data_IF_666698236794
#
_entry.id   IF_666698236794
#
_cell.length_a   1.000
_cell.length_b   1.000
_cell.length_c   1.000
_cell.angle_alpha   90.00
_cell.angle_beta   90.00
_cell.angle_gamma   90.00
#
_symmetry.space_group_name_H-M   'P 1'
#
loop_
_entity.id
_entity.type
_entity.pdbx_description
1 polymer ?
#
# COMPACT_ATOMS: atom_id res chain seq x y z
N UNK A 1 18.96 16.55 -15.89
CA UNK A 1 19.82 15.37 -15.16
C UNK A 1 19.95 15.47 -14.13
N UNK A 2 20.28 13.83 -13.45
CA UNK A 2 20.64 13.97 -11.78
C UNK A 2 22.11 13.96 -12.04
N UNK A 3 22.94 14.06 -10.50
CA UNK A 3 24.03 14.21 -10.26
C UNK A 3 25.20 13.33 -10.52
N UNK A 4 24.33 12.23 -10.12
CA UNK A 4 24.70 10.41 -10.65
C UNK A 4 25.06 10.62 -12.43
N UNK A 5 24.60 11.03 -12.74
CA UNK A 5 24.46 10.99 -14.53
C UNK A 5 25.49 12.09 -15.13
N UNK A 6 25.71 13.04 -14.58
CA UNK A 6 26.50 13.90 -14.50
C UNK A 6 27.70 13.50 -14.45
N UNK A 7 28.18 13.06 -13.48
CA UNK A 7 29.67 12.36 -12.97
C UNK A 7 29.84 10.93 -13.48
N UNK A 8 29.14 10.30 -14.33
CA UNK A 8 29.27 9.15 -15.52
C UNK A 8 29.30 9.95 -16.38
N UNK A 9 29.06 10.83 -16.87
CA UNK A 9 29.03 11.65 -18.22
C UNK A 9 30.89 12.62 -18.24
N UNK A 10 31.11 13.03 -17.24
CA UNK A 10 32.31 13.64 -16.77
C UNK A 10 33.51 12.04 -17.53
N UNK A 11 33.50 11.36 -16.63
CA UNK A 11 34.09 10.29 -16.39
C UNK A 11 34.01 9.48 -17.93
N UNK A 12 33.56 9.78 -18.38
CA UNK A 12 33.17 9.12 -19.79
C UNK A 12 34.42 10.28 -20.87
N UNK A 13 33.83 11.57 -20.81
CA UNK A 13 34.57 12.22 -21.34
C UNK A 13 35.73 12.32 -21.17
N UNK A 14 36.03 12.21 -19.74
CA UNK A 14 37.85 12.08 -19.35
C UNK A 14 38.36 10.62 -20.23
N UNK A 15 37.85 9.54 -20.40
CA UNK A 15 38.03 8.51 -21.24
C UNK A 15 38.45 8.71 -22.68
N UNK A 16 37.26 9.53 -22.79
CA UNK A 16 37.41 10.00 -24.39
C UNK A 16 38.24 10.70 -24.85
N UNK A 17 39.56 11.80 -24.04
CA UNK A 17 39.90 12.67 -24.30
C UNK A 17 41.03 12.45 -24.08
N UNK A 18 41.60 11.15 -23.44
CA UNK A 18 42.66 10.42 -23.48
C UNK A 18 43.23 9.04 -24.50
N UNK A 19 44.82 9.23 -24.86
CA UNK A 19 44.36 8.29 -26.20
C UNK A 19 44.63 6.82 -25.14
N UNK A 20 43.89 5.88 -26.03
CA UNK A 20 43.66 4.58 -25.84
C UNK A 20 45.19 3.86 -24.94
N UNK A 21 46.71 4.56 -25.36
CA UNK A 21 47.71 3.69 -25.20
C UNK A 21 48.51 4.44 -24.08
N UNK A 22 47.90 5.67 -23.33
CA UNK A 22 48.77 6.02 -22.28
C UNK A 22 48.10 5.46 -20.77
N UNK A 23 48.56 5.47 -19.79
CA UNK A 23 48.23 5.00 -18.82
C UNK A 23 46.95 6.53 -18.58
N UNK A 24 45.72 6.45 -17.19
CA UNK A 24 45.39 6.90 -17.07
C UNK A 24 44.54 7.23 -15.64
N UNK A 25 45.41 8.17 -14.91
CA UNK A 25 44.48 8.12 -13.39
C UNK A 25 43.50 9.21 -13.25
N UNK A 26 42.07 8.29 -13.26
CA UNK A 26 40.39 8.83 -13.06
C UNK A 26 40.90 9.65 -11.70
N UNK A 27 40.65 10.76 -10.91
CA UNK A 27 40.30 11.22 -9.90
C UNK A 27 39.06 11.76 -9.63
N UNK A 28 38.05 11.33 -8.71
CA UNK A 28 36.79 11.96 -8.73
C UNK A 28 36.25 11.30 -7.21
N UNK A 29 35.33 12.69 -7.13
CA UNK A 29 34.79 12.28 -5.89
C UNK A 29 33.63 11.29 -5.55
N UNK A 30 33.05 11.11 -6.73
CA UNK A 30 32.12 9.94 -7.22
C UNK A 30 32.36 8.77 -7.16
N UNK A 31 32.14 8.47 -5.26
CA UNK A 31 31.69 6.81 -5.08
C UNK A 31 31.25 6.22 -6.04
N UNK A 32 29.89 6.61 -6.61
CA UNK A 32 28.75 6.24 -7.22
C UNK A 32 29.39 5.46 -8.45
N UNK A 33 30.19 6.21 -9.10
CA UNK A 33 31.17 6.12 -10.20
C UNK A 33 31.89 5.20 -10.23
N UNK A 34 32.77 4.89 -9.18
CA UNK A 34 34.03 3.93 -8.52
C UNK A 34 33.34 2.58 -8.01
N UNK A 35 32.13 2.81 -7.32
CA UNK A 35 31.89 1.37 -6.69
C UNK A 35 30.81 0.76 -8.11
N UNK A 36 30.64 1.43 -9.22
CA UNK A 36 29.73 0.96 -9.71
C UNK A 36 30.97 -0.20 -10.83
N UNK A 37 32.01 0.65 -11.23
CA UNK A 37 33.03 -0.15 -12.40
C UNK A 37 33.56 -1.31 -11.04
N UNK A 38 33.94 -0.72 -9.82
CA UNK A 38 34.75 -1.48 -9.59
C UNK A 38 34.17 -2.93 -8.79
N UNK A 39 33.30 -2.99 -7.94
CA UNK A 39 32.02 -3.48 -6.81
C UNK A 39 31.26 -4.36 -7.53
N UNK A 40 30.47 -3.09 -8.20
CA UNK A 40 29.44 -3.78 -9.03
C UNK A 40 29.12 -4.87 -10.17
N UNK A 41 30.43 -4.24 -11.17
CA UNK A 41 30.58 -4.43 -12.35
C UNK A 41 29.84 -5.67 -13.00
N UNK A 42 30.55 -7.24 -12.18
CA UNK A 42 30.46 -8.15 -12.59
C UNK A 42 29.11 -8.60 -12.46
N UNK A 43 28.54 -8.39 -10.87
CA UNK A 43 27.07 -8.54 -10.84
C UNK A 43 26.20 -7.78 -11.59
N UNK A 44 26.47 -6.81 -12.28
CA UNK A 44 25.13 -6.11 -13.04
C UNK A 44 25.38 -6.92 -14.77
N UNK A 45 26.87 -6.81 -14.87
CA UNK A 45 26.82 -7.44 -16.41
C UNK A 45 26.54 -8.92 -16.09
N UNK A 46 26.65 -9.82 -15.36
CA UNK A 46 25.89 -11.38 -14.92
C UNK A 46 24.67 -11.07 -14.55
N UNK A 47 23.86 -10.04 -14.21
CA UNK A 47 21.86 -10.08 -13.90
C UNK A 47 21.42 -9.41 -15.35
N UNK A 48 22.58 -9.17 -16.92
CA UNK A 48 22.01 -8.30 -17.56
C UNK A 48 21.84 -7.07 -17.71
N UNK A 49 22.47 -6.48 -16.70
CA UNK A 49 21.96 -4.90 -16.14
C UNK A 49 20.53 -4.35 -15.60
N UNK A 50 19.69 -5.68 -15.29
CA UNK A 50 18.00 -5.42 -15.20
C UNK A 50 17.91 -4.95 -13.87
N UNK A 51 16.99 -4.01 -13.99
CA UNK A 51 17.27 -2.88 -12.61
C UNK A 51 18.25 -1.98 -12.39
N UNK A 52 19.29 -1.95 -12.88
CA UNK A 52 20.39 -0.88 -12.55
C UNK A 52 20.50 0.05 -13.31
N UNK A 53 20.06 1.48 -12.56
CA UNK A 53 19.87 2.86 -12.63
C UNK A 53 21.19 2.91 -13.91
N UNK A 54 20.96 4.16 -14.61
CA UNK A 54 22.20 4.19 -15.49
C UNK A 54 22.94 4.10 -16.00
N UNK A 55 22.11 2.59 -16.58
CA UNK A 55 22.60 1.31 -17.06
C UNK A 55 23.66 1.24 -18.68
N UNK A 56 23.05 2.06 -19.05
CA UNK A 56 23.17 2.75 -20.29
C UNK A 56 24.65 3.37 -20.50
N UNK A 57 24.63 4.30 -19.79
CA UNK A 57 26.12 5.31 -19.47
C UNK A 57 26.87 4.03 -18.90
N UNK A 58 26.71 3.27 -17.90
CA UNK A 58 27.86 2.87 -17.54
C UNK A 58 28.08 1.29 -18.82
N UNK A 59 27.65 1.26 -19.47
CA UNK A 59 27.57 -0.35 -20.13
C UNK A 59 28.97 0.70 -21.28
N UNK A 60 28.73 2.23 -21.65
CA UNK A 60 29.16 2.97 -22.23
C UNK A 60 30.67 2.88 -22.22
N UNK A 61 30.69 3.63 -20.72
CA UNK A 61 31.96 3.64 -19.94
C UNK A 61 32.88 2.35 -19.63
N UNK A 62 31.72 1.28 -19.16
CA UNK A 62 32.88 -0.40 -19.85
C UNK A 62 33.49 -0.97 -20.82
N UNK A 63 32.74 -0.32 -21.73
CA UNK A 63 33.12 -0.78 -23.76
C UNK A 63 34.49 0.51 -23.62
N UNK A 64 34.32 1.36 -23.12
CA UNK A 64 35.18 2.48 -23.35
C UNK A 64 36.72 2.02 -22.80
N UNK A 65 36.11 1.61 -21.27
CA UNK A 65 37.52 1.48 -20.79
C UNK A 65 38.35 0.11 -21.18
N UNK A 66 37.17 -0.93 -21.64
CA UNK A 66 37.55 -2.54 -21.81
C UNK A 66 38.33 -2.04 -23.49
N UNK A 67 37.96 -0.93 -23.86
CA UNK A 67 39.02 -0.54 -25.21
C UNK A 67 40.43 -0.03 -25.54
N UNK A 68 40.56 0.32 -24.39
CA UNK A 68 42.20 0.74 -23.88
C UNK A 68 42.84 -0.33 -23.51
N UNK A 69 44.09 0.24 -24.11
CA UNK A 69 45.24 -0.82 -23.86
C UNK A 69 46.64 -0.62 -22.80
N UNK A 70 46.05 0.45 -22.18
CA UNK A 70 46.69 0.92 -20.94
C UNK A 70 45.66 1.40 -19.95
N UNK A 71 46.80 1.06 -19.39
CA UNK A 71 45.42 0.37 -17.59
C UNK A 71 44.91 2.32 -17.23
N UNK A 72 43.72 2.04 -16.58
CA UNK A 72 42.95 3.24 -16.10
C UNK A 72 43.19 2.80 -14.60
N UNK A 73 43.08 3.90 -14.06
CA UNK A 73 42.96 3.50 -11.97
C UNK A 73 42.33 4.68 -11.49
N UNK A 74 41.10 4.51 -10.68
CA UNK A 74 40.43 4.95 -10.03
C UNK A 74 41.23 5.48 -8.99
N UNK A 75 41.32 6.64 -8.46
CA UNK A 75 41.63 7.49 -7.17
C UNK A 75 40.71 8.22 -6.39
N UNK A 76 40.11 7.66 -5.61
CA UNK A 76 38.51 8.02 -4.79
C UNK A 76 39.45 9.66 -4.35
N UNK A 77 38.59 10.65 -3.82
CA UNK A 77 39.21 12.08 -3.31
C UNK A 77 37.76 12.61 -2.55
N UNK A 78 38.10 12.73 -1.32
CA UNK A 78 36.70 13.84 -0.78
C UNK A 78 36.62 14.97 -1.60
N UNK A 79 35.43 14.98 -1.60
CA UNK A 79 35.02 16.10 -2.49
C UNK A 79 35.46 17.85 -1.01
N UNK A 80 35.35 19.02 -1.82
CA UNK A 80 35.81 20.16 -1.21
C UNK A 80 36.72 19.90 -0.20
N UNK A 81 38.46 19.70 -0.03
CA UNK A 81 38.95 19.46 0.33
C UNK A 81 40.73 19.81 0.07
N UNK A 82 39.93 20.74 -1.01
CA UNK A 82 41.39 21.61 -1.36
C UNK A 82 42.18 20.90 -2.49
N UNK A 83 41.64 19.65 -3.29
CA UNK A 83 41.72 19.23 -4.54
C UNK A 83 41.36 20.29 -5.51
N UNK A 84 42.87 20.77 -6.16
CA UNK A 84 42.89 21.64 -7.30
C UNK A 84 42.24 20.97 -8.18
N UNK A 85 42.47 20.35 -8.83
CA UNK A 85 42.20 19.60 -10.20
C UNK A 85 40.44 19.41 -9.87
N UNK A 86 39.87 18.32 -8.77
CA UNK A 86 38.74 18.47 -8.35
C UNK A 86 37.88 19.36 -8.18
N UNK A 87 38.66 20.57 -7.13
CA UNK A 87 37.51 21.92 -7.33
C UNK A 87 37.54 22.75 -8.68
N UNK A 88 38.79 22.40 -9.23
CA UNK A 88 38.39 23.00 -10.88
C UNK A 88 37.20 22.06 -11.68
N UNK A 89 37.42 21.01 -11.52
CA UNK A 89 35.82 20.35 -12.08
C UNK A 89 34.54 20.71 -11.41
N UNK A 90 34.43 20.81 -10.22
CA UNK A 90 33.50 21.28 -9.91
C UNK A 90 32.72 22.29 -10.44
N UNK A 91 33.69 23.90 -10.10
CA UNK A 91 33.24 24.94 -11.04
C UNK A 91 33.11 24.38 -12.77
N UNK A 92 33.53 24.09 -13.08
CA UNK A 92 33.74 23.73 -14.51
C UNK A 92 31.95 22.57 -15.07
N UNK A 93 31.73 21.85 -13.62
CA UNK A 93 30.59 20.91 -14.00
C UNK A 93 29.09 22.00 -13.59
N UNK A 94 29.46 23.23 -12.49
CA UNK A 94 28.25 24.12 -12.27
C UNK A 94 28.10 25.22 -12.88
N UNK A 95 29.28 25.54 -13.82
CA UNK A 95 28.97 26.16 -15.42
C UNK A 95 28.45 25.06 -16.21
N UNK A 96 28.41 24.38 -16.56
CA UNK A 96 28.24 23.20 -17.35
C UNK A 96 26.40 23.03 -16.89
N UNK A 97 26.10 23.08 -15.76
CA UNK A 97 24.64 22.69 -15.47
C UNK A 97 23.62 24.16 -15.85
N UNK A 98 24.43 25.27 -15.87
CA UNK A 98 23.81 26.68 -15.86
C UNK A 98 23.84 27.21 -17.40
N UNK A 99 24.78 26.11 -18.52
CA UNK A 99 24.12 25.86 -19.83
C UNK A 99 23.13 26.13 -20.28
N UNK A 100 22.41 26.85 -21.62
CA UNK A 100 21.16 26.85 -22.20
C UNK A 100 20.44 26.12 -23.09
N UNK A 101 21.77 25.55 -23.57
CA UNK A 101 22.15 24.06 -24.64
C UNK A 101 22.78 23.26 -23.66
N UNK A 102 22.46 21.97 -24.45
CA UNK A 102 23.02 20.24 -23.99
C UNK A 102 24.09 20.23 -24.70
N UNK A 103 25.27 19.72 -24.35
CA UNK A 103 26.04 18.90 -25.14
C UNK A 103 25.75 17.45 -25.07
N UNK A 104 25.82 17.07 -26.88
CA UNK A 104 25.35 15.54 -27.33
C UNK A 104 27.17 14.47 -26.56
N UNK A 105 26.65 13.84 -26.03
CA UNK A 105 27.57 12.75 -26.06
C UNK A 105 27.32 11.38 -26.59
N UNK A 106 28.25 10.50 -26.94
CA UNK A 106 28.79 10.08 -28.04
C UNK A 106 28.03 8.46 -26.38
N UNK A 107 27.16 8.37 -26.95
CA UNK A 107 26.22 7.00 -26.17
C UNK A 107 26.92 5.39 -26.90
N UNK A 108 27.62 5.20 -28.10
CA UNK A 108 27.57 4.18 -28.66
C UNK A 108 28.12 3.34 -27.92
N UNK A 109 28.05 2.09 -27.80
CA UNK A 109 28.50 0.70 -27.52
C UNK A 109 29.45 -0.12 -28.49
N UNK A 110 30.22 -0.14 -28.80
CA UNK A 110 31.44 -1.42 -29.23
C UNK A 110 30.56 -2.33 -28.71
N UNK A 111 30.49 -3.15 -30.42
CA UNK A 111 29.67 -4.35 -30.32
C UNK A 111 30.49 -5.63 -29.73
N UNK A 112 31.75 -5.54 -29.91
CA UNK A 112 32.22 -6.38 -28.90
C UNK A 112 32.14 -6.76 -27.44
N UNK A 113 32.14 -5.49 -26.94
CA UNK A 113 32.28 -4.99 -25.36
C UNK A 113 30.50 -4.89 -24.95
N UNK A 114 29.43 -5.07 -25.89
CA UNK A 114 28.44 -4.83 -25.63
C UNK A 114 27.60 -6.19 -25.13
N UNK A 115 27.84 -7.04 -23.85
CA UNK A 115 26.99 -7.85 -23.02
C UNK A 115 25.83 -7.82 -23.62
N UNK A 116 24.68 -8.30 -23.77
CA UNK A 116 23.91 -8.38 -24.08
C UNK A 116 22.78 -10.04 -23.76
N UNK A 117 22.16 -9.64 -22.40
CA UNK A 117 21.20 -10.40 -22.10
C UNK A 117 21.44 -10.65 -20.92
N UNK A 118 21.07 -11.40 -20.08
CA UNK A 118 21.60 -11.64 -18.61
C UNK A 118 21.88 -13.42 -18.45
N UNK A 119 22.72 -13.76 -17.40
CA UNK A 119 23.41 -15.30 -17.13
C UNK A 119 22.27 -15.95 -16.86
N UNK A 120 21.87 -16.71 -17.29
CA UNK A 120 20.65 -18.23 -16.98
C UNK A 120 21.16 -18.75 -15.56
N UNK A 121 22.19 -18.72 -15.12
CA UNK A 121 22.75 -18.97 -13.40
C UNK A 121 22.39 -17.88 -12.60
N UNK A 122 22.37 -16.86 -12.90
CA UNK A 122 22.12 -15.59 -12.12
C UNK A 122 20.61 -15.01 -12.03
N UNK A 123 19.75 -15.95 -12.95
CA UNK A 123 18.34 -14.91 -13.71
C UNK A 123 17.59 -15.58 -12.55
N UNK A 124 17.40 -14.99 -11.52
CA UNK A 124 16.38 -15.75 -10.12
C UNK A 124 14.77 -15.03 -10.79
N UNK A 125 13.92 -15.62 -10.57
CA UNK A 125 12.52 -15.39 -10.79
C UNK A 125 12.18 -13.54 -10.67
N UNK A 126 13.02 -13.41 -9.61
CA UNK A 126 12.53 -11.58 -9.45
C UNK A 126 12.98 -10.79 -10.36
N UNK A 127 14.33 -11.03 -10.84
CA UNK A 127 14.90 -10.49 -11.52
C UNK A 127 14.84 -10.57 -13.10
N UNK A 128 14.14 -11.91 -13.13
CA UNK A 128 13.47 -12.04 -14.18
C UNK A 128 11.77 -11.46 -14.70
N UNK A 129 11.24 -11.25 -13.60
CA UNK A 129 10.08 -10.31 -13.90
C UNK A 129 10.14 -9.11 -13.58
N UNK A 130 11.20 -8.78 -12.86
CA UNK A 130 11.84 -7.20 -13.33
C UNK A 130 12.06 -6.53 -14.35
N UNK A 131 12.93 -7.41 -15.36
CA UNK A 131 13.21 -7.15 -16.49
C UNK A 131 11.59 -7.05 -17.51
N UNK A 132 11.25 -8.47 -17.60
CA UNK A 132 9.86 -8.09 -17.89
C UNK A 132 8.94 -7.01 -17.98
N UNK A 133 8.58 -6.32 -16.49
CA UNK A 133 8.19 -5.31 -16.19
C UNK A 133 8.90 -3.67 -16.53
N UNK A 134 10.37 -3.73 -17.02
CA UNK A 134 11.15 -2.81 -17.51
C UNK A 134 11.33 -2.43 -18.62
N UNK A 135 10.78 -3.86 -19.24
CA UNK A 135 10.60 -3.67 -20.92
C UNK A 135 8.79 -3.20 -21.33
N UNK A 136 8.34 -3.97 -20.16
CA UNK A 136 6.63 -3.14 -20.42
C UNK A 136 6.44 -1.72 -20.15
N UNK A 137 6.07 -1.00 -21.56
CA UNK A 137 6.05 0.32 -21.31
C UNK A 137 4.49 0.35 -20.55
N UNK A 138 4.39 0.97 -19.29
CA UNK A 138 3.45 1.16 -18.31
C UNK A 138 1.64 2.05 -19.06
N UNK A 139 1.12 0.75 -19.23
CA UNK A 139 0.02 1.28 -20.20
C UNK A 139 -0.86 2.17 -19.80
N UNK A 140 -0.29 3.02 -18.54
CA UNK A 140 -1.27 3.93 -18.07
C UNK A 140 -2.46 3.16 -16.88
N UNK A 141 -2.80 4.09 -16.09
CA UNK A 141 -4.14 3.28 -15.77
C UNK A 141 -5.30 2.96 -16.45
N UNK A 142 -6.16 2.30 -16.14
CA UNK A 142 -6.90 1.99 -16.82
C UNK A 142 -8.14 2.97 -16.19
N UNK A 143 -9.52 3.44 -17.22
CA UNK A 143 -10.14 4.34 -16.96
C UNK A 143 -10.78 4.61 -15.58
N UNK A 144 -11.65 3.03 -15.28
CA UNK A 144 -12.12 3.38 -14.00
C UNK A 144 -11.25 3.03 -12.95
N UNK A 145 -9.75 2.59 -13.04
CA UNK A 145 -8.54 2.88 -11.84
C UNK A 145 -8.87 4.44 -11.77
N UNK A 146 -8.45 5.21 -13.15
CA UNK A 146 -8.49 6.80 -12.76
C UNK A 146 -9.74 7.40 -11.81
N UNK A 147 -10.82 7.03 -12.54
CA UNK A 147 -11.85 7.48 -11.83
C UNK A 147 -12.23 6.81 -10.44
N UNK A 148 -11.57 5.99 -9.91
CA UNK A 148 -11.83 5.16 -8.78
C UNK A 148 -11.05 5.79 -7.24
N UNK A 149 -9.69 6.20 -8.32
CA UNK A 149 -8.61 7.12 -7.63
C UNK A 149 -8.95 8.54 -7.39
N UNK A 150 -9.79 9.16 -7.97
CA UNK A 150 -9.88 10.52 -8.50
C UNK A 150 -11.30 10.94 -7.19
N UNK A 151 -12.18 9.63 -6.88
CA UNK A 151 -13.14 9.80 -5.98
C UNK A 151 -12.66 9.59 -4.77
N UNK A 152 -11.63 8.92 -4.63
CA UNK A 152 -11.07 8.20 -3.45
C UNK A 152 -10.30 9.70 -2.47
N UNK A 153 -9.84 9.94 -3.91
CA UNK A 153 -8.68 11.42 -3.70
C UNK A 153 -9.59 12.46 -2.86
N UNK A 154 -10.79 12.58 -3.31
CA UNK A 154 -12.15 14.10 -2.67
C UNK A 154 -12.77 12.81 -1.25
N UNK A 155 -12.95 11.66 -1.24
CA UNK A 155 -13.28 11.20 -0.15
C UNK A 155 -12.14 11.40 1.10
N UNK A 156 -10.67 11.36 0.66
CA UNK A 156 -9.97 11.60 1.47
C UNK A 156 -9.26 12.96 1.87
N UNK A 157 -9.90 13.72 1.33
CA UNK A 157 -9.78 15.53 1.25
C UNK A 157 -11.06 15.68 2.26
N UNK A 158 -12.40 15.23 2.06
CA UNK A 158 -13.44 15.35 2.89
C UNK A 158 -13.02 14.71 4.39
N UNK A 159 -12.52 14.03 4.61
CA UNK A 159 -12.22 13.08 6.09
C UNK A 159 -11.00 13.97 6.59
N UNK A 160 -10.08 14.38 6.08
CA UNK A 160 -8.65 14.62 6.70
C UNK A 160 -8.15 16.72 6.04
N UNK A 161 -9.09 16.99 5.11
CA UNK A 161 -8.84 18.46 4.69
C UNK A 161 -8.27 18.48 3.80
N UNK A 162 -7.24 17.48 3.02
CA UNK A 162 -6.06 17.45 1.80
C UNK A 162 -6.43 16.31 1.02
N UNK A 163 -6.34 16.74 -0.46
CA UNK A 163 -6.10 16.04 -1.32
C UNK A 163 -4.41 15.00 -1.06
N UNK A 164 -4.66 13.78 -1.12
CA UNK A 164 -3.51 12.86 -1.09
C UNK A 164 -2.78 12.82 -2.40
N UNK A 165 -1.86 12.00 -2.53
CA UNK A 165 -1.26 11.69 -3.58
C UNK A 165 -1.54 10.78 -4.36
N UNK A 166 -1.26 10.31 -5.85
CA UNK A 166 -1.64 9.04 -5.98
C UNK A 166 -0.92 7.76 -5.24
N UNK A 167 0.62 7.97 -5.24
CA UNK A 167 1.32 6.94 -4.49
C UNK A 167 0.81 7.35 -2.98
N UNK A 168 0.65 7.78 -2.26
CA UNK A 168 -0.29 8.18 -1.02
C UNK A 168 -1.38 6.93 -1.32
N UNK A 169 -2.75 7.21 -1.93
CA UNK A 169 -3.57 6.33 -2.26
C UNK A 169 -3.44 4.76 -2.36
N UNK A 170 -2.29 4.34 -3.62
CA UNK A 170 -1.91 2.95 -3.52
C UNK A 170 -1.32 2.62 -2.29
N UNK A 171 -0.35 3.45 -1.35
CA UNK A 171 0.26 2.76 -0.13
C UNK A 171 -0.79 2.82 0.70
N UNK A 172 -2.01 3.38 0.71
CA UNK A 172 -2.72 3.28 1.66
C UNK A 172 -3.65 2.28 1.60
N UNK A 173 -4.18 1.48 0.38
CA UNK A 173 -4.92 -0.10 0.37
C UNK A 173 -3.78 -1.36 0.81
N UNK A 174 -2.96 -1.24 0.95
CA UNK A 174 -1.79 -1.95 1.72
C UNK A 174 -1.44 -1.89 2.96
N UNK A 175 -2.16 -0.86 3.64
CA UNK A 175 -1.68 -0.50 4.61
C UNK A 175 -1.82 -1.55 6.17
N UNK A 176 -0.73 -1.54 6.93
CA UNK A 176 0.19 -3.06 7.56
C UNK A 176 -1.46 -3.10 8.53
N UNK A 177 -2.06 -2.43 8.98
CA UNK A 177 -3.59 -2.55 9.75
C UNK A 177 -4.94 -3.46 8.98
N UNK A 178 -4.57 -3.50 7.53
CA UNK A 178 -5.49 -4.23 6.84
C UNK A 178 -5.12 -5.76 6.70
N UNK A 179 -5.88 -6.73 6.99
CA UNK A 179 -5.23 -7.81 6.63
C UNK A 179 -5.06 -8.67 4.66
N UNK A 180 -4.15 -9.69 4.52
CA UNK A 180 -3.94 -9.60 3.56
C UNK A 180 -5.31 -9.88 2.28
N UNK A 181 -6.20 -10.39 2.86
CA UNK A 181 -7.52 -10.85 1.95
C UNK A 181 -7.82 -9.41 1.71
N UNK A 182 -8.08 -8.86 2.77
CA UNK A 182 -8.95 -7.40 2.58
C UNK A 182 -7.78 -6.03 2.10
N UNK A 183 -6.57 -6.66 2.05
CA UNK A 183 -5.27 -5.55 0.93
C UNK A 183 -5.44 -6.40 -0.69
N UNK A 184 -5.72 -7.12 -0.95
CA UNK A 184 -5.96 -7.71 -2.20
C UNK A 184 -7.65 -7.31 -2.51
N UNK A 185 -8.50 -7.93 -1.74
CA UNK A 185 -10.04 -6.55 -1.93
C UNK A 185 -9.72 -5.32 -2.27
N UNK A 186 -9.18 -4.30 -1.65
CA UNK A 186 -9.33 -3.11 -1.73
C UNK A 186 -7.99 -2.75 -2.69
N UNK A 187 -7.45 -3.94 -2.95
CA UNK A 187 -6.59 -3.35 -4.35
C UNK A 187 -7.45 -3.28 -5.80
N UNK A 188 -8.16 -4.59 -6.21
CA UNK A 188 -9.25 -4.86 -6.74
C UNK A 188 -9.99 -3.85 -7.16
N UNK A 189 -10.73 -3.39 -6.23
CA UNK A 189 -11.84 -2.45 -5.64
C UNK A 189 -11.23 -0.73 -6.20
N UNK A 190 -10.09 -0.67 -5.83
CA UNK A 190 -9.46 0.31 -6.74
C UNK A 190 -9.27 0.58 -7.84
N UNK A 191 -9.23 -1.02 -8.41
CA UNK A 191 -8.34 -0.91 -10.06
C UNK A 191 -10.04 -1.20 -10.60
N UNK A 192 -11.51 -1.49 -9.72
CA UNK A 192 -12.46 -1.38 -10.64
C UNK A 192 -12.74 -3.02 -11.41
N UNK A 193 -11.91 -3.71 -10.69
CA UNK A 193 -11.79 -5.16 -11.26
C UNK A 193 -12.49 -6.25 -11.01
N UNK A 194 -13.24 -6.09 -9.77
CA UNK A 194 -14.58 -7.01 -9.36
C UNK A 194 -15.37 -7.69 -10.61
N UNK A 195 -16.35 -8.79 -10.64
CA UNK A 195 -16.82 -9.16 -10.75
C UNK A 195 -18.43 -8.90 -10.52
N UNK A 196 -18.79 -7.46 -11.07
CA UNK A 196 -20.43 -6.98 -10.46
C UNK A 196 -20.83 -6.37 -11.59
N UNK A 197 -21.96 -6.19 -12.08
CA UNK A 197 -22.78 -5.40 -12.68
C UNK A 197 -22.40 -5.58 -14.01
N UNK A 198 -21.88 -5.00 -15.07
CA UNK A 198 -21.48 -4.57 -16.64
C UNK A 198 -20.44 -5.93 -17.02
N UNK A 199 -19.16 -6.53 -15.79
CA UNK A 199 -19.07 -7.65 -16.06
C UNK A 199 -19.56 -9.43 -16.63
N UNK A 200 -20.58 -9.22 -15.92
CA UNK A 200 -21.47 -10.18 -16.20
C UNK A 200 -22.28 -10.01 -17.42
N UNK A 201 -22.43 -9.01 -17.63
CA UNK A 201 -23.33 -8.90 -19.52
C UNK A 201 -22.43 -8.80 -20.52
N UNK A 202 -20.78 -8.12 -20.21
CA UNK A 202 -19.91 -8.17 -21.26
C UNK A 202 -19.19 -9.06 -21.33
N UNK A 203 -18.80 -10.11 -20.31
CA UNK A 203 -17.67 -10.96 -19.76
C UNK A 203 -18.51 -12.34 -19.84
N UNK A 204 -19.38 -12.75 -19.53
CA UNK A 204 -19.83 -13.94 -19.01
C UNK A 204 -21.43 -14.41 -19.68
N UNK A 205 -21.37 -15.09 -20.57
CA UNK A 205 -22.22 -15.59 -21.31
C UNK A 205 -23.08 -16.50 -20.00
N UNK A 206 -24.17 -16.59 -20.20
CA UNK A 206 -25.59 -17.10 -19.40
C UNK A 206 -25.31 -16.61 -17.99
N UNK A 207 -24.79 -15.80 -17.45
CA UNK A 207 -24.72 -15.12 -16.23
C UNK A 207 -25.10 -13.86 -16.46
N UNK A 208 -25.64 -13.15 -17.05
CA UNK A 208 -25.98 -11.65 -17.03
C UNK A 208 -27.04 -11.51 -16.16
N UNK A 209 -27.92 -12.15 -15.67
CA UNK A 209 -28.86 -12.00 -14.47
C UNK A 209 -28.24 -12.02 -13.43
N UNK A 210 -27.21 -12.21 -13.29
CA UNK A 210 -26.12 -11.71 -12.09
C UNK A 210 -25.83 -10.18 -12.41
N UNK A 211 -25.72 -9.70 -13.04
CA UNK A 211 -25.87 -7.94 -13.30
C UNK A 211 -26.40 -7.39 -12.33
N UNK A 212 -27.32 -7.87 -12.00
CA UNK A 212 -28.56 -7.28 -11.32
C UNK A 212 -28.52 -7.70 -9.63
N UNK A 213 -29.28 -7.13 -8.69
CA UNK A 213 -29.46 -8.06 -7.42
C UNK A 213 -30.51 -8.32 -7.25
N UNK A 214 -30.42 -9.50 -6.90
CA UNK A 214 -31.47 -10.52 -6.38
C UNK A 214 -32.29 -9.69 -5.58
N UNK A 215 -31.99 -8.69 -4.51
CA UNK A 215 -32.91 -8.32 -3.41
C UNK A 215 -33.81 -7.47 -3.84
N UNK A 216 -33.42 -6.05 -4.77
CA UNK A 216 -34.02 -4.90 -5.14
C UNK A 216 -33.97 -4.10 -6.68
N UNK A 217 -33.40 -5.56 -7.33
CA UNK A 217 -33.24 -5.37 -9.23
C UNK A 217 -32.35 -4.42 -9.57
N UNK A 218 -31.78 -3.70 -8.59
CA UNK A 218 -31.03 -2.75 -8.67
C UNK A 218 -29.27 -3.42 -9.49
N UNK A 219 -28.79 -2.56 -10.16
CA UNK A 219 -27.42 -2.68 -10.70
C UNK A 219 -26.58 -3.47 -9.87
N UNK A 220 -26.13 -4.14 -9.43
CA UNK A 220 -24.93 -5.10 -8.70
C UNK A 220 -23.60 -4.48 -8.82
N UNK A 221 -23.61 -2.94 -8.65
CA UNK A 221 -22.58 -2.87 -8.68
C UNK A 221 -21.72 -2.52 -7.10
N UNK A 222 -20.50 -2.02 -7.07
CA UNK A 222 -19.71 -2.23 -6.05
C UNK A 222 -20.38 -1.36 -4.76
N UNK A 223 -20.27 -0.41 -5.45
CA UNK A 223 -21.11 1.00 -4.50
C UNK A 223 -22.83 0.83 -4.09
N UNK A 224 -23.39 0.16 -5.10
CA UNK A 224 -24.50 -0.77 -4.85
C UNK A 224 -24.85 -1.90 -3.39
N UNK A 225 -23.47 -2.69 -3.83
CA UNK A 225 -23.13 -4.34 -2.53
C UNK A 225 -22.58 -2.93 -1.70
N UNK A 226 -21.72 -2.70 -1.30
CA UNK A 226 -21.22 -2.19 -0.73
C UNK A 226 -21.97 -1.08 0.87
N UNK A 227 -22.85 0.08 0.46
CA UNK A 227 -23.62 1.10 0.50
C UNK A 227 -24.97 1.38 0.24
N UNK A 228 -25.69 0.63 -0.96
CA UNK A 228 -27.05 2.09 -1.12
C UNK A 228 -27.77 0.45 -1.58
N UNK A 229 -27.16 -0.67 -1.47
CA UNK A 229 -28.32 -1.93 -1.32
C UNK A 229 -29.40 -2.28 0.26
N UNK A 230 -30.53 -2.35 -0.45
CA UNK A 230 -30.95 -2.41 1.53
C UNK A 230 -31.38 -4.38 1.67
N UNK A 231 -30.50 -4.66 1.78
CA UNK A 231 -29.55 -5.79 2.35
C UNK A 231 -29.79 -5.76 3.99
N UNK A 232 -29.83 -7.00 4.46
CA UNK A 232 -29.76 -7.32 5.32
C UNK A 232 -28.52 -7.08 5.82
N UNK A 233 -27.29 -7.37 5.06
CA UNK A 233 -26.02 -7.00 5.51
C UNK A 233 -25.49 -5.95 5.88
N UNK A 234 -25.74 -4.92 4.54
CA UNK A 234 -25.91 -3.33 4.70
C UNK A 234 -26.50 -2.83 6.16
N UNK A 235 -27.62 -2.86 6.07
CA UNK A 235 -28.66 -2.44 6.92
C UNK A 235 -28.08 -2.73 8.47
N UNK A 236 -27.16 -3.54 8.59
CA UNK A 236 -27.02 -4.32 9.44
C UNK A 236 -25.45 -3.85 9.87
N UNK A 237 -24.73 -3.90 9.37
CA UNK A 237 -23.64 -4.00 9.54
C UNK A 237 -22.51 -2.68 9.73
N UNK A 238 -23.17 -1.52 9.19
CA UNK A 238 -23.21 -0.13 9.14
C UNK A 238 -23.15 0.11 10.14
N UNK A 239 -24.80 0.27 10.72
CA UNK A 239 -25.54 0.30 11.86
C UNK A 239 -24.20 0.22 13.53
N UNK A 240 -23.76 -1.47 13.24
CA UNK A 240 -23.19 -1.88 14.04
C UNK A 240 -21.90 -1.37 14.39
N UNK A 241 -21.12 -1.03 13.14
CA UNK A 241 -19.83 -0.03 13.17
C UNK A 241 -19.83 1.11 13.18
N UNK A 242 -20.70 2.09 12.97
CA UNK A 242 -21.24 2.95 13.90
C UNK A 242 -21.31 3.23 15.00
N UNK A 243 -21.67 1.85 15.83
CA UNK A 243 -22.03 1.84 17.12
C UNK A 243 -20.54 1.49 17.91
N UNK A 244 -19.83 0.98 17.65
CA UNK A 244 -18.83 0.32 17.77
C UNK A 244 -17.75 1.88 18.01
N UNK A 245 -17.68 2.73 16.50
CA UNK A 245 -16.73 3.62 16.36
C UNK A 245 -17.07 5.17 17.44
N UNK A 246 -18.61 5.33 18.10
CA UNK A 246 -18.91 6.02 18.62
C UNK A 246 -18.54 6.20 20.53
N UNK A 247 -18.39 4.52 20.42
CA UNK A 247 -17.39 4.31 21.69
C UNK A 247 -16.33 5.11 21.97
N UNK A 248 -15.29 5.84 20.54
CA UNK A 248 -14.39 6.04 20.63
C UNK A 248 -14.51 7.63 20.46
N UNK A 249 -15.35 8.18 19.25
CA UNK A 249 -15.18 9.57 18.54
C UNK A 249 -16.46 9.38 18.76
N UNK A 250 -17.32 11.21 18.65
CA UNK A 250 -18.26 11.43 18.59
C UNK A 250 -18.74 11.65 17.21
N UNK A 251 -17.99 11.75 16.40
CA UNK A 251 -18.28 11.91 14.60
C UNK A 251 -18.57 10.77 14.12
N UNK A 252 -19.14 9.79 13.33
CA UNK A 252 -19.34 9.09 12.53
C UNK A 252 -19.23 9.67 10.78
N UNK A 253 -18.28 9.19 9.92
CA UNK A 253 -17.85 10.04 8.81
C UNK A 253 -19.27 9.22 7.70
N UNK A 254 -19.94 9.75 6.92
CA UNK A 254 -20.57 9.26 6.32
C UNK A 254 -19.98 8.23 5.25
N UNK A 255 -20.59 7.09 4.86
CA UNK A 255 -19.99 6.28 3.66
C UNK A 255 -20.94 6.09 2.78
N UNK A 256 -20.92 6.91 1.86
CA UNK A 256 -21.74 7.12 0.82
C UNK A 256 -21.36 6.46 -0.29
N UNK A 257 -20.09 5.86 -0.23
CA UNK A 257 -20.23 5.03 -1.79
C UNK A 257 -18.22 4.31 -1.63
N UNK A 258 -18.08 3.34 -2.44
CA UNK A 258 -16.89 2.83 -2.03
C UNK A 258 -16.16 3.37 -2.18
N UNK A 259 -15.66 4.59 -2.30
CA UNK A 259 -14.44 5.55 -2.20
C UNK A 259 -14.66 5.85 -0.90
N UNK A 260 -15.57 6.22 -0.11
CA UNK A 260 -15.45 6.47 1.10
C UNK A 260 -14.97 5.80 2.01
N UNK A 261 -15.47 4.49 1.51
CA UNK A 261 -14.88 2.87 2.00
C UNK A 261 -12.68 3.31 1.97
N UNK A 262 -12.32 3.15 0.98
CA UNK A 262 -11.05 3.17 0.67
C UNK A 262 -10.82 4.28 1.28
N UNK A 263 -11.23 5.47 1.20
CA UNK A 263 -10.75 6.38 1.71
C UNK A 263 -9.74 6.22 3.48
N UNK A 264 -10.43 5.23 4.19
CA UNK A 264 -10.42 4.83 5.77
C UNK A 264 -8.96 4.40 6.18
N UNK A 265 -7.94 3.97 4.57
CA UNK A 265 -6.49 3.79 5.11
C UNK A 265 -5.63 4.89 5.07
N UNK A 266 -6.45 5.98 4.70
CA UNK A 266 -5.48 7.26 5.08
C UNK A 266 -6.48 8.16 5.88
N UNK A 267 -7.51 7.83 7.03
CA UNK A 267 -8.20 8.25 8.12
C UNK A 267 -7.03 9.12 8.92
N UNK A 268 -7.27 10.60 9.18
CA UNK A 268 -6.35 10.68 10.53
C UNK A 268 -6.80 12.09 11.27
N UNK A 269 -7.56 11.08 12.13
CA UNK A 269 -8.22 11.50 13.89
C UNK A 269 -6.73 12.30 14.34
N UNK A 270 -7.38 13.84 14.77
CA UNK A 270 -6.15 14.07 15.83
C UNK A 270 -7.18 15.04 17.16
N UNK A 271 -6.58 14.79 18.28
CA UNK A 271 -6.72 15.48 19.29
C UNK A 271 -6.86 16.73 18.68
N UNK A 272 -7.20 17.97 19.59
CA UNK A 272 -7.57 19.34 19.68
C UNK A 272 -6.18 20.22 19.53
N UNK A 273 -5.12 19.33 20.58
CA UNK A 273 -3.98 19.57 20.39
C UNK A 273 -2.63 19.27 18.94
N UNK A 274 -3.96 18.41 17.96
CA UNK A 274 -3.60 18.17 16.86
C UNK A 274 -2.60 16.88 17.02
N UNK A 275 -2.77 16.01 17.93
CA UNK A 275 -1.73 14.66 18.29
C UNK A 275 -2.33 13.86 17.22
N UNK A 276 -1.94 12.96 16.49
CA UNK A 276 -2.32 11.74 16.11
C UNK A 276 -2.74 11.00 17.00
N UNK A 277 -4.26 10.65 17.02
CA UNK A 277 -5.12 9.25 17.81
C UNK A 277 -4.80 7.73 16.70
N UNK A 278 -3.15 7.65 17.10
CA UNK A 278 -2.75 5.80 16.28
C UNK A 278 -3.77 4.81 16.85
N UNK A 279 -3.76 4.87 18.04
CA UNK A 279 -5.53 4.01 18.37
C UNK A 279 -6.72 3.90 17.47
N UNK A 280 -7.39 5.39 17.73
CA UNK A 280 -8.71 5.48 16.95
C UNK A 280 -8.68 5.36 15.76
N UNK A 281 -7.26 5.99 15.42
CA UNK A 281 -6.94 5.62 13.42
C UNK A 281 -6.77 4.33 13.40
N UNK A 282 -6.12 3.37 13.98
CA UNK A 282 -6.14 1.90 13.62
C UNK A 282 -7.52 1.64 13.71
N UNK A 283 -8.26 1.35 14.88
CA UNK A 283 -9.91 1.04 15.01
C UNK A 283 -10.78 1.48 14.14
N UNK A 284 -10.64 2.80 13.35
CA UNK A 284 -11.38 3.19 11.94
C UNK A 284 -11.22 2.25 10.75
N UNK A 285 -9.96 1.88 10.65
CA UNK A 285 -9.67 1.34 9.21
C UNK A 285 -9.94 0.15 9.68
N UNK A 286 -9.68 -0.93 10.76
CA UNK A 286 -9.86 -2.14 11.24
C UNK A 286 -11.86 -2.24 11.21
N UNK A 287 -12.62 -1.48 11.55
CA UNK A 287 -13.94 -1.27 11.66
C UNK A 287 -14.52 -1.04 10.18
N UNK A 288 -14.05 -0.54 9.75
CA UNK A 288 -14.19 -0.15 7.95
C UNK A 288 -13.86 -1.26 7.02
N UNK A 289 -12.86 -1.68 7.04
CA UNK A 289 -12.23 -2.51 6.11
C UNK A 289 -12.75 -4.07 6.85
N UNK A 290 -13.23 -4.48 7.93
CA UNK A 290 -13.99 -5.90 8.11
C UNK A 290 -15.35 -5.90 7.48
N UNK A 291 -16.02 -4.88 8.08
CA UNK A 291 -17.38 -3.82 7.62
C UNK A 291 -17.84 -4.55 6.40
N UNK A 292 -16.84 -3.78 5.09
CA UNK A 292 -16.93 -4.16 4.04
C UNK A 292 -16.68 -5.18 3.12
N UNK A 293 -15.48 -6.03 3.65
CA UNK A 293 -15.14 -7.12 3.10
C UNK A 293 -16.31 -8.28 3.65
N UNK A 294 -16.48 -8.08 4.62
CA UNK A 294 -18.20 -8.82 5.51
C UNK A 294 -19.32 -8.85 4.49
N UNK A 295 -19.49 -7.78 4.16
CA UNK A 295 -20.47 -7.87 3.25
C UNK A 295 -20.50 -8.20 1.83
N UNK A 296 -19.40 -7.71 1.53
CA UNK A 296 -18.61 -8.32 -0.17
C UNK A 296 -18.70 -9.89 0.21
N UNK A 297 -19.26 -10.51 1.05
CA UNK A 297 -18.31 -12.06 1.04
C UNK A 297 -19.63 -12.76 1.54
N UNK A 298 -20.85 -12.09 1.85
CA UNK A 298 -22.37 -12.26 2.37
C UNK A 298 -23.07 -12.63 1.09
N UNK A 299 -22.66 -10.96 0.04
CA UNK A 299 -23.10 -11.34 -1.02
C UNK A 299 -22.43 -11.98 -2.05
N UNK A 300 -21.19 -12.48 -2.15
CA UNK A 300 -20.75 -13.66 -2.59
C UNK A 300 -21.36 -14.73 -2.48
N UNK A 301 -21.10 -15.44 -1.22
CA UNK A 301 -22.12 -16.33 -1.00
C UNK A 301 -23.38 -16.51 -1.26
N UNK A 302 -24.36 -15.56 -1.32
CA UNK A 302 -25.76 -15.36 -2.15
C UNK A 302 -25.58 -15.66 -3.25
N UNK A 303 -24.78 -15.01 -4.00
CA UNK A 303 -24.41 -14.98 -5.29
C UNK A 303 -23.95 -16.26 -6.19
N UNK A 304 -23.42 -16.97 -5.64
CA UNK A 304 -22.42 -18.29 -6.02
C UNK A 304 -23.27 -19.67 -4.82
N UNK A 305 -23.61 -19.48 -4.24
CA UNK A 305 -23.49 -20.58 -3.59
C UNK A 305 -25.16 -21.18 -3.03
N UNK A 306 -25.88 -20.03 -2.69
CA UNK A 306 -27.49 -20.43 -2.49
C UNK A 306 -28.61 -20.91 -4.11
N UNK A 307 -29.32 -21.65 -3.41
CA UNK A 307 -29.92 -21.37 -4.38
C UNK A 307 -31.29 -20.69 -4.61
N UNK A 308 -32.01 -21.04 -5.41
CA UNK A 308 -33.35 -19.69 -5.49
C UNK A 308 -34.27 -19.80 -4.53
N UNK A 309 -34.46 -21.15 -3.67
CA UNK A 309 -35.55 -20.75 -2.52
C UNK A 309 -34.92 -20.77 -0.69
N UNK A 310 -33.33 -21.04 -1.40
CA UNK A 310 -32.65 -20.73 0.08
C UNK A 310 -32.98 -19.54 0.61
N UNK A 311 -33.30 -19.72 1.98
CA UNK A 311 -34.10 -17.98 2.95
C UNK A 311 -32.83 -17.08 3.26
N UNK A 312 -33.26 -15.88 2.92
CA UNK A 312 -32.40 -15.21 3.00
C UNK A 312 -31.94 -14.89 4.18
N UNK A 313 -30.17 -14.59 4.73
CA UNK A 313 -29.96 -14.09 6.05
C UNK A 313 -30.25 -13.49 6.69
N UNK A 314 -30.58 -13.31 7.81
CA UNK A 314 -31.76 -13.01 8.88
C UNK A 314 -30.61 -11.82 9.48
N UNK A 315 -31.21 -10.97 10.00
CA UNK A 315 -30.19 -9.86 10.14
C UNK A 315 -29.41 -10.35 11.73
N UNK A 316 -30.44 -11.30 12.63
CA UNK A 316 -29.87 -11.22 13.56
C UNK A 316 -28.26 -12.60 13.30
N UNK A 317 -28.53 -13.00 12.28
CA UNK A 317 -26.95 -13.88 11.48
C UNK A 317 -25.84 -13.27 11.21
N UNK A 318 -26.42 -11.85 10.48
CA UNK A 318 -25.81 -11.15 10.27
C UNK A 318 -25.33 -10.04 10.98
N UNK A 319 -25.63 -9.75 12.24
CA UNK A 319 -25.28 -9.48 13.56
C UNK A 319 -23.83 -10.10 14.01
N UNK A 320 -24.55 -11.43 14.13
CA UNK A 320 -23.58 -12.54 14.91
C UNK A 320 -22.26 -12.65 14.20
N UNK A 321 -22.84 -12.52 12.61
CA UNK A 321 -21.15 -13.17 11.97
C UNK A 321 -20.49 -11.50 12.27
N UNK A 322 -20.78 -10.44 12.00
CA UNK A 322 -19.99 -9.16 12.16
C UNK A 322 -19.17 -9.20 13.57
N UNK A 323 -19.91 -9.59 14.65
CA UNK A 323 -19.52 -9.54 16.01
C UNK A 323 -18.51 -10.86 15.98
N UNK A 324 -18.55 -11.59 15.55
CA UNK A 324 -17.52 -12.91 15.44
C UNK A 324 -16.07 -11.84 14.42
N UNK A 325 -16.24 -11.69 13.60
CA UNK A 325 -14.99 -11.27 12.37
C UNK A 325 -14.91 -10.02 13.26
N UNK A 326 -15.31 -9.22 13.75
CA UNK A 326 -14.38 -8.12 15.19
C UNK A 326 -13.79 -8.95 15.88
N UNK A 327 -14.01 -9.66 16.63
CA UNK A 327 -13.73 -10.77 17.63
C UNK A 327 -12.28 -11.08 17.35
N UNK A 328 -12.55 -11.94 16.10
CA UNK A 328 -11.36 -12.43 15.73
C UNK A 328 -10.24 -11.37 15.80
N UNK A 329 -10.64 -10.40 14.79
CA UNK A 329 -9.76 -9.12 14.65
C UNK A 329 -8.84 -9.16 15.92
N UNK A 330 -9.37 -9.16 16.79
CA UNK A 330 -9.30 -8.82 18.38
C UNK A 330 -8.60 -9.75 18.77
N UNK A 331 -8.37 -10.73 19.03
CA UNK A 331 -7.85 -12.01 19.13
C UNK A 331 -6.47 -11.89 18.08
N UNK A 332 -6.47 -12.05 17.07
CA UNK A 332 -5.60 -11.90 16.59
C UNK A 332 -4.76 -10.65 16.65
N UNK A 333 -4.72 -9.54 16.98
CA UNK A 333 -4.27 -8.32 17.26
C UNK A 333 -3.27 -8.70 18.88
N UNK A 334 -4.02 -9.18 20.15
CA UNK A 334 -3.78 -10.25 20.69
C UNK A 334 -2.92 -11.22 20.87
N UNK A 335 -2.45 -11.98 19.74
CA UNK A 335 -1.81 -12.97 19.43
C UNK A 335 -0.59 -12.22 18.57
N UNK A 336 -0.58 -11.52 17.94
CA UNK A 336 0.65 -10.83 17.49
C UNK A 336 1.51 -9.67 18.60
N UNK A 337 0.90 -9.74 19.90
CA UNK A 337 1.97 -9.37 20.34
C UNK A 337 2.37 -10.20 21.33
N UNK A 338 2.69 -11.48 20.78
CA UNK A 338 3.94 -12.03 21.49
C UNK A 338 5.33 -12.32 21.33
N UNK A 339 6.12 -12.12 22.32
CA UNK A 339 7.58 -11.92 22.67
C UNK A 339 8.33 -12.98 21.01
N UNK A 340 7.45 -14.13 21.01
CA UNK A 340 8.11 -14.73 19.65
C UNK A 340 7.87 -14.26 17.96
N UNK A 341 7.43 -13.38 17.99
CA UNK A 341 7.44 -12.62 16.81
C UNK A 341 8.54 -11.70 16.69
N UNK A 342 9.43 -10.98 17.70
CA UNK A 342 10.59 -10.71 17.92
C UNK A 342 9.99 -9.17 17.19
N UNK A 343 10.55 -8.67 16.02
CA UNK A 343 10.83 -7.59 15.53
C UNK A 343 9.32 -6.89 15.06
N UNK A 344 8.89 -8.73 14.54
CA UNK A 344 7.19 -8.75 13.99
C UNK A 344 6.31 -8.01 15.01
N UNK A 345 6.20 -8.52 16.51
CA UNK A 345 5.44 -8.30 17.19
C UNK A 345 4.64 -6.82 17.31
N UNK A 346 3.41 -6.52 17.43
CA UNK A 346 2.75 -5.82 17.46
C UNK A 346 2.98 -5.40 18.66
N UNK A 347 2.74 -3.89 19.43
CA UNK A 347 3.56 -3.39 20.66
C UNK A 347 1.83 -3.24 21.07
N UNK A 348 1.93 -3.82 22.64
CA UNK A 348 0.78 -4.16 23.72
C UNK A 348 0.30 -2.04 23.66
N UNK A 349 0.77 -1.33 23.78
CA UNK A 349 0.24 -0.23 23.83
C UNK A 349 -0.34 -0.03 22.47
N UNK A 350 -0.11 -0.50 21.25
CA UNK A 350 -0.70 0.26 20.09
C UNK A 350 -2.41 -0.87 20.18
N UNK A 351 -2.42 -2.12 20.77
CA UNK A 351 -3.56 -3.08 20.72
C UNK A 351 -4.62 -2.33 21.70
N UNK A 352 -4.07 -2.35 23.00
CA UNK A 352 -4.39 -1.48 24.31
C UNK A 352 -5.21 0.13 23.88
N UNK A 353 -4.47 0.61 22.98
CA UNK A 353 -5.16 1.88 22.65
C UNK A 353 -6.34 1.95 21.61
N UNK A 354 -6.04 0.73 20.52
CA UNK A 354 -7.05 0.56 19.52
C UNK A 354 -8.30 0.04 20.23
N UNK A 355 -8.47 -1.17 20.94
CA UNK A 355 -9.68 -1.54 21.55
C UNK A 355 -9.95 -1.05 22.94
N UNK A 356 -9.38 -0.10 23.89
CA UNK A 356 -9.68 0.49 25.00
C UNK A 356 -11.14 0.77 24.73
N UNK A 357 -12.02 1.34 25.55
CA UNK A 357 -13.53 1.63 25.89
C UNK A 357 -14.35 0.51 24.81
N UNK A 358 -13.80 -0.44 24.33
CA UNK A 358 -14.77 -0.80 23.25
C UNK A 358 -14.76 -2.38 23.83
N UNK A 359 -14.64 -2.97 24.70
CA UNK A 359 -14.17 -4.43 25.24
C UNK A 359 -15.66 -4.38 26.20
N UNK A 360 -16.06 -5.50 26.61
CA UNK A 360 -17.38 -5.64 27.76
C UNK A 360 -16.98 -5.86 28.58
N UNK A 361 -17.62 -5.20 30.03
CA UNK A 361 -16.95 -5.03 31.56
C UNK A 361 -15.53 -4.53 31.34
N UNK A 362 -14.89 -3.76 30.35
CA UNK A 362 -13.77 -3.45 30.75
C UNK A 362 -13.43 -2.78 31.85
N UNK A 363 -13.94 -2.21 32.86
CA UNK A 363 -13.80 -1.72 34.04
C UNK A 363 -13.37 -2.36 35.00
N UNK A 364 -13.75 -3.74 34.67
CA UNK A 364 -13.37 -5.18 35.76
C UNK A 364 -12.13 -5.67 34.77
N UNK A 365 -11.44 -5.17 34.22
CA UNK A 365 -10.13 -5.99 33.50
C UNK A 365 -8.86 -5.18 34.16
N UNK A 366 -8.07 -5.89 34.02
CA UNK A 366 -6.85 -4.98 34.34
C UNK A 366 -6.43 -4.12 33.24
N UNK A 367 -5.25 -2.99 33.65
CA UNK A 367 -4.98 -2.21 32.54
C UNK A 367 -4.30 -2.89 31.09
N UNK A 368 -3.58 -4.21 31.73
CA UNK A 368 -2.92 -4.74 30.37
C UNK A 368 -3.64 -6.30 30.07
N UNK A 369 -5.38 -5.76 29.87
CA UNK A 369 -6.39 -7.25 29.64
C UNK A 369 -5.75 -8.08 28.58
N UNK A 370 -4.60 -7.79 27.50
CA UNK A 370 -3.97 -8.52 26.53
C UNK A 370 -3.75 -9.71 26.87
N UNK A 371 -3.61 -10.74 28.17
CA UNK A 371 -3.64 -11.83 28.20
C UNK A 371 -4.65 -12.57 29.43
N UNK A 372 -5.88 -11.64 29.28
CA UNK A 372 -6.96 -12.31 29.68
C UNK A 372 -7.92 -12.50 28.48
N UNK A 373 -8.98 -13.01 28.82
CA UNK A 373 -10.46 -13.27 27.97
C UNK A 373 -10.95 -12.08 28.10
N UNK A 374 -11.27 -11.75 26.87
CA UNK A 374 -12.40 -10.58 26.74
C UNK A 374 -12.82 -10.49 25.25
N UNK A 375 -14.64 -10.22 25.19
CA UNK A 375 -14.85 -10.42 23.79
C UNK A 375 -15.30 -8.65 23.79
N UNK A 376 -15.20 -7.96 22.59
CA UNK A 376 -15.79 -6.95 21.80
C UNK A 376 -17.57 -7.24 21.81
N UNK A 377 -17.93 -6.81 22.92
CA UNK A 377 -19.16 -6.75 22.93
C UNK A 377 -20.08 -5.46 23.68
N UNK A 378 -20.76 -4.70 23.18
CA UNK A 378 -22.18 -3.54 23.72
C UNK A 378 -23.11 -3.59 22.79
N UNK A 379 -23.37 -4.21 21.99
CA UNK A 379 -24.46 -3.81 21.05
C UNK A 379 -25.87 -5.11 21.10
N UNK A 380 -26.49 -5.28 22.36
CA UNK A 380 -27.48 -5.84 22.31
C UNK A 380 -28.28 -5.20 21.40
N UNK A 381 -29.27 -6.25 20.99
CA UNK A 381 -30.82 -6.18 19.97
C UNK A 381 -31.66 -5.33 21.58
N UNK A 382 -32.25 -4.31 21.98
CA UNK A 382 -33.32 -4.56 22.70
C UNK A 382 -32.63 -4.10 24.57
N UNK A 383 -32.45 -2.66 24.57
CA UNK A 383 -32.42 -2.76 26.17
C UNK A 383 -33.47 -3.67 26.74
N UNK A 384 -33.60 -4.72 27.50
CA UNK A 384 -34.90 -5.18 28.19
C UNK A 384 -34.76 -4.39 29.03
N UNK A 385 -36.07 -3.49 29.09
CA UNK A 385 -36.57 -3.11 30.42
C UNK A 385 -36.13 -3.78 31.41
N UNK A 386 -35.66 -3.50 32.55
CA UNK A 386 -36.03 -3.95 34.12
C UNK A 386 -37.51 -4.03 34.07
N UNK A 387 -37.97 -4.72 34.23
CA UNK A 387 -38.99 -5.82 35.12
C UNK A 387 -38.62 -6.21 35.83
N UNK A 388 -38.74 -6.13 36.90
CA UNK A 388 -39.45 -6.67 38.51
C UNK A 388 -38.10 -7.31 39.14
N UNK A 389 -38.21 -6.57 40.50
CA UNK A 389 -38.13 -7.43 41.43
C UNK A 389 -37.85 -6.17 43.02
N UNK A 390 -39.13 -5.53 42.95
CA UNK A 390 -39.33 -5.06 44.50
C UNK A 390 -40.93 -6.09 44.88
N UNK A 391 -40.55 -6.76 45.67
CA UNK A 391 -41.76 -7.47 46.08
C UNK A 391 -42.35 -6.17 47.35
N UNK A 392 -44.05 -6.74 47.12
CA UNK A 392 -44.57 -5.86 48.38
C UNK A 392 -44.10 -6.81 49.64
N UNK A 393 -44.01 -5.54 50.43
CA UNK A 393 -44.14 -5.91 52.02
C UNK A 393 -45.73 -5.18 52.87
N UNK A 394 -45.81 -6.21 53.44
CA UNK A 394 -47.03 -5.97 53.68
C UNK A 394 -47.02 -5.07 55.06
N UNK A 395 -48.19 -4.29 55.38
CA UNK A 395 -48.85 -3.42 56.03
C UNK A 395 -48.43 -4.11 57.76
N UNK A 396 -47.78 -3.27 58.03
CA UNK A 396 -47.82 -3.06 60.57
C UNK A 396 -48.53 -2.19 60.83
N UNK A 397 -49.68 -0.96 60.60
CA UNK A 397 -49.76 -0.61 61.98
C UNK A 397 -51.34 0.15 61.28
#
# INVERSE_FOLDING_TARGET
>A
QSNNIGELTAVIKAVDAVSPFTPLDLITDSMYVIDGITLYLQEWEERGWIGVANSNEFKVLVAKLRARGAPTRFKWVKGHTGDEGNEAADKLAGEGARKETYDIIDLQIEKKFNLTGAQLSKLTQKIAYQGIRDTKTNPGLTRGATRRLDMTRHAVKALNGRYPTNQALWKSVHHPDFQKQIRIFFWTMMHNAHKVGDYWITKATDKEHWAKCHLCGEEDSMDHILTECDSPEVNTIWPLAEKLWRKKMPNWPEIRNTASILACGLAEYKTEDGKKLTGSNRLYRIIISESAYLIWKIRCKRLLESKPDDPIITEKEVHNKWIKSINLRLELDKALTKDSFEKKALPRSKVLQTWRKTIRNEKNLPPDWIRHKGVVVGIGLQERHDRGSQAATPEAT
#
